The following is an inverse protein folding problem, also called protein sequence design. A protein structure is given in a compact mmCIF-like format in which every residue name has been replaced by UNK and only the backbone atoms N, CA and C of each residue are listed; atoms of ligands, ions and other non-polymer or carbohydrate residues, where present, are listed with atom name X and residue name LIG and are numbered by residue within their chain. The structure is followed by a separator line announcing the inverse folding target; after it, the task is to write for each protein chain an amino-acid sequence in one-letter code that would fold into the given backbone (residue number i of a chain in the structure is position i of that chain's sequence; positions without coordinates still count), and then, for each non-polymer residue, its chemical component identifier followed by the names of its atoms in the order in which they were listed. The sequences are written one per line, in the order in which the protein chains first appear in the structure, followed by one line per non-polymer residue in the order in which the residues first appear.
data_IF_061013061250
#
_entry.id   IF_061013061250
#
_cell.length_a   1.000
_cell.length_b   1.000
_cell.length_c   1.000
_cell.angle_alpha   90.00
_cell.angle_beta   90.00
_cell.angle_gamma   90.00
#
_symmetry.space_group_name_H-M   'P 1'
#
loop_
_entity.id
_entity.type
_entity.pdbx_description
1 polymer ?
#
# COMPACT_ATOMS: atom_id res chain seq x y z
N UNK A 1 1.75 -28.49 0.55
CA UNK A 1 2.06 -27.92 -1.07
C UNK A 1 0.83 -27.23 -1.17
N UNK A 2 -0.28 -27.07 -1.42
CA UNK A 2 -1.27 -26.17 -1.35
C UNK A 2 -0.90 -24.55 -0.76
N UNK A 3 -0.66 -24.64 0.47
CA UNK A 3 -0.57 -23.42 1.09
C UNK A 3 0.81 -22.98 0.66
N UNK A 4 1.79 -23.57 0.95
CA UNK A 4 3.38 -23.18 0.60
C UNK A 4 3.66 -21.58 0.37
N UNK A 5 2.82 -21.33 -0.90
CA UNK A 5 3.47 -19.75 -1.72
C UNK A 5 2.92 -18.83 -0.53
N UNK A 6 1.77 -19.40 0.42
CA UNK A 6 1.46 -18.17 1.46
C UNK A 6 2.38 -18.18 2.81
N UNK A 7 2.75 -19.39 2.99
CA UNK A 7 3.87 -19.56 3.92
C UNK A 7 4.89 -18.92 3.32
N UNK A 8 5.36 -19.19 2.25
CA UNK A 8 6.71 -18.37 1.89
C UNK A 8 6.43 -16.80 1.92
N UNK A 9 4.82 -16.21 1.49
CA UNK A 9 4.78 -15.16 1.36
C UNK A 9 4.80 -14.41 3.21
N UNK A 10 4.33 -15.13 3.92
CA UNK A 10 4.47 -14.33 5.63
C UNK A 10 5.17 -14.85 5.84
N UNK A 11 6.46 -15.66 5.69
CA UNK A 11 7.88 -15.84 6.50
C UNK A 11 8.67 -14.51 5.16
N UNK A 12 8.76 -14.11 4.59
CA UNK A 12 9.14 -12.75 3.91
C UNK A 12 8.59 -11.92 4.14
N UNK A 13 6.90 -11.71 4.53
CA UNK A 13 6.59 -10.29 5.22
C UNK A 13 7.11 -10.00 6.63
N UNK A 14 7.77 -10.87 7.40
CA UNK A 14 7.67 -10.80 8.75
C UNK A 14 9.38 -10.47 9.00
N UNK A 15 10.22 -10.88 7.78
CA UNK A 15 11.49 -11.20 7.95
C UNK A 15 11.45 -9.50 7.07
N UNK A 16 11.08 -8.76 6.46
CA UNK A 16 11.02 -7.02 6.58
C UNK A 16 10.53 -6.15 7.86
N UNK A 17 10.48 -7.01 8.83
CA UNK A 17 10.03 -6.54 9.96
C UNK A 17 11.52 -6.46 11.02
N UNK A 18 12.13 -7.84 10.86
CA UNK A 18 13.37 -7.93 11.35
C UNK A 18 14.88 -7.32 10.63
N UNK A 19 14.69 -6.90 9.41
CA UNK A 19 16.19 -6.29 8.46
C UNK A 19 15.07 -5.56 7.90
N UNK A 20 14.66 -4.13 8.12
CA UNK A 20 13.95 -3.08 7.35
C UNK A 20 14.86 -2.57 6.33
N UNK A 21 14.15 -2.29 4.99
CA UNK A 21 14.55 -1.85 3.85
C UNK A 21 15.71 -0.87 3.72
N UNK A 22 15.44 0.21 4.90
CA UNK A 22 16.24 1.54 4.78
C UNK A 22 17.58 1.54 5.70
N UNK A 23 17.74 0.11 5.93
CA UNK A 23 19.06 -0.63 6.28
C UNK A 23 20.09 -0.56 5.23
N UNK A 24 19.59 -1.21 4.05
CA UNK A 24 20.19 -1.38 2.53
C UNK A 24 20.56 -0.12 1.62
N UNK A 25 19.58 0.67 1.73
CA UNK A 25 19.32 1.55 0.80
C UNK A 25 18.75 2.93 1.71
N UNK A 26 19.19 4.27 1.33
CA UNK A 26 18.68 5.24 1.59
C UNK A 26 17.50 5.70 1.21
N UNK A 27 16.33 6.17 1.78
CA UNK A 27 15.00 6.76 1.75
C UNK A 27 15.17 7.74 0.76
N UNK A 28 14.15 7.53 -0.20
CA UNK A 28 13.93 8.88 -1.03
C UNK A 28 12.58 9.34 -0.74
N UNK A 29 12.43 10.59 -0.42
CA UNK A 29 11.29 11.09 0.40
C UNK A 29 10.86 12.18 -0.68
N UNK A 30 12.02 12.83 -0.83
CA UNK A 30 11.58 14.45 -1.96
C UNK A 30 11.80 13.76 -3.44
N UNK A 31 12.45 12.49 -3.58
CA UNK A 31 12.70 12.35 -5.44
C UNK A 31 11.06 11.99 -5.71
N UNK A 32 10.10 10.73 -5.01
CA UNK A 32 7.96 10.29 -5.47
C UNK A 32 7.81 11.45 -5.37
N UNK A 33 7.97 12.66 -4.16
CA UNK A 33 7.20 13.29 -4.02
C UNK A 33 7.42 14.42 -5.70
N UNK A 34 8.50 14.52 -6.05
CA UNK A 34 8.62 15.41 -7.25
C UNK A 34 7.94 14.93 -8.18
N UNK A 35 8.47 13.77 -8.58
CA UNK A 35 8.23 12.76 -9.73
C UNK A 35 6.72 12.89 -9.72
N UNK A 36 5.97 12.75 -8.41
CA UNK A 36 4.34 12.61 -8.63
C UNK A 36 3.95 13.95 -9.44
N UNK A 37 4.06 15.06 -8.42
CA UNK A 37 4.13 16.69 -8.92
C UNK A 37 4.46 16.49 -9.99
N UNK A 38 5.63 15.99 -11.10
CA UNK A 38 5.79 16.57 -12.36
C UNK A 38 4.79 15.72 -13.17
N UNK A 39 4.30 14.63 -12.81
CA UNK A 39 3.37 13.83 -13.51
C UNK A 39 2.17 13.83 -13.64
N UNK A 40 1.53 14.34 -12.21
CA UNK A 40 -0.28 14.49 -11.58
C UNK A 40 0.14 15.46 -11.07
N UNK A 41 0.53 16.47 -11.15
CA UNK A 41 0.67 17.91 -10.39
C UNK A 41 -0.74 18.54 -10.94
N UNK A 42 -1.70 18.82 -9.78
CA UNK A 42 -2.77 19.73 -10.23
C UNK A 42 -2.54 21.29 -9.73
N UNK A 43 -3.13 22.24 -10.99
CA UNK A 43 -2.39 23.70 -10.69
C UNK A 43 -3.82 24.26 -9.93
N UNK A 44 -3.64 24.96 -8.90
CA UNK A 44 -4.42 25.24 -8.15
C UNK A 44 -4.24 27.11 -7.67
N UNK A 45 -5.00 28.15 -8.39
CA UNK A 45 -4.17 29.24 -7.82
C UNK A 45 -2.80 29.42 -8.06
N UNK A 46 -2.46 29.37 -9.14
CA UNK A 46 -0.64 29.16 -9.27
C UNK A 46 -0.14 28.24 -8.67
N UNK A 47 -0.18 27.44 -7.73
CA UNK A 47 0.72 26.54 -7.04
C UNK A 47 0.17 25.04 -7.56
N UNK A 48 1.36 24.50 -7.66
CA UNK A 48 0.87 22.95 -8.22
C UNK A 48 1.34 22.26 -6.99
N UNK A 49 -0.07 21.52 -6.83
CA UNK A 49 -0.49 20.50 -5.74
C UNK A 49 -0.27 19.36 -6.04
N UNK A 50 0.10 18.46 -5.60
CA UNK A 50 -0.03 16.56 -6.05
C UNK A 50 -1.55 15.93 -5.69
N UNK A 51 -1.78 14.98 -6.20
CA UNK A 51 -3.09 14.58 -5.92
C UNK A 51 -3.43 14.40 -4.04
N UNK A 52 -2.19 14.14 -3.78
CA UNK A 52 -2.72 13.85 -2.08
C UNK A 52 -3.08 14.99 -1.44
N UNK A 53 -2.08 16.03 -1.56
CA UNK A 53 -2.35 17.75 -1.00
C UNK A 53 -3.39 18.14 -2.02
N UNK A 54 -3.93 18.06 -3.20
CA UNK A 54 -5.31 18.38 -3.67
C UNK A 54 -6.74 17.24 -3.05
N UNK A 55 -6.27 16.51 -3.07
CA UNK A 55 -7.73 15.97 -2.24
C UNK A 55 -7.22 15.77 -0.83
N UNK A 56 -6.82 16.36 0.28
CA UNK A 56 -6.91 16.56 1.45
C UNK A 56 -7.83 17.76 1.62
N UNK A 57 -7.89 18.78 0.47
CA UNK A 57 -8.32 20.12 1.26
C UNK A 57 -9.70 20.19 -0.21
N UNK A 58 -9.68 19.37 -1.04
CA UNK A 58 -10.64 19.01 -1.93
C UNK A 58 -11.50 17.48 -1.93
N UNK A 59 -12.02 16.92 -1.13
CA UNK A 59 -12.84 16.00 -1.09
C UNK A 59 -14.39 16.07 -0.62
N UNK A 60 -15.40 14.66 -0.70
CA UNK A 60 -16.50 14.75 -0.62
C UNK A 60 -16.51 13.23 -0.35
N UNK A 61 -17.98 12.95 0.72
CA UNK A 61 -18.03 11.64 1.38
C UNK A 61 -18.50 10.69 0.50
N UNK A 62 -19.03 11.30 -0.84
CA UNK A 62 -18.86 9.70 -1.76
C UNK A 62 -17.62 9.06 -1.92
N UNK A 63 -17.31 10.32 -2.59
CA UNK A 63 -15.56 9.76 -2.87
C UNK A 63 -14.66 9.08 -1.94
N UNK A 64 -14.65 9.51 -0.53
CA UNK A 64 -14.42 9.11 0.46
C UNK A 64 -15.12 7.88 1.03
N UNK A 65 -16.20 7.69 0.74
CA UNK A 65 -16.69 6.13 0.94
C UNK A 65 -16.19 4.64 -0.07
N UNK A 66 -16.61 5.64 -1.46
CA UNK A 66 -15.93 4.63 -2.36
C UNK A 66 -14.70 4.18 -2.49
N UNK A 67 -13.57 5.23 -1.94
CA UNK A 67 -12.57 5.12 -1.70
C UNK A 67 -11.88 4.60 -0.81
N UNK A 68 -12.54 4.27 0.41
CA UNK A 68 -12.14 3.17 1.21
C UNK A 68 -12.82 1.61 0.81
N UNK A 69 -14.07 1.60 0.56
CA UNK A 69 -15.13 0.00 -0.06
C UNK A 69 -13.70 -0.28 -1.02
N UNK A 70 -13.36 0.40 -2.19
CA UNK A 70 -12.31 -0.07 -3.04
C UNK A 70 -11.13 -0.67 -2.67
N UNK A 71 -10.50 0.00 -1.01
CA UNK A 71 -9.45 -0.07 -0.90
C UNK A 71 -9.19 -1.22 -0.18
N UNK A 72 -10.10 -1.50 0.78
CA UNK A 72 -10.95 -2.45 1.37
C UNK A 72 -10.23 -3.93 0.75
N UNK A 73 -11.06 -3.90 -0.75
CA UNK A 73 -10.93 -5.02 -1.37
C UNK A 73 -10.00 -5.60 -1.50
N UNK A 74 -8.61 -4.84 -1.08
CA UNK A 74 -7.22 -6.02 -1.54
C UNK A 74 -7.10 -7.18 -0.87
N UNK A 75 -7.70 -6.75 0.81
CA UNK A 75 -7.72 -8.37 1.57
C UNK A 75 -8.14 -9.04 0.82
N UNK A 76 -9.69 -8.91 1.09
CA UNK A 76 -10.46 -10.01 0.63
C UNK A 76 -10.61 -10.53 -0.59
N UNK A 77 -10.69 -9.67 -1.75
CA UNK A 77 -10.55 -10.18 -2.95
C UNK A 77 -9.20 -11.11 -3.08
N UNK A 78 -8.75 -11.30 -2.86
CA UNK A 78 -7.59 -11.93 -3.45
C UNK A 78 -7.89 -13.28 -2.80
N UNK A 79 -8.11 -13.33 -1.23
CA UNK A 79 -8.41 -14.32 -0.35
C UNK A 79 -10.04 -15.20 -0.81
N UNK A 80 -10.52 -14.37 -1.14
CA UNK A 80 -12.00 -15.06 -1.73
C UNK A 80 -11.87 -15.72 -3.17
N UNK A 81 -11.36 -15.01 -3.83
CA UNK A 81 -10.84 -15.73 -5.49
C UNK A 81 -9.70 -16.79 -5.02
N UNK A 82 -9.09 -16.90 -4.60
CA UNK A 82 -8.38 -18.28 -3.74
C UNK A 82 -8.74 -19.17 -3.41
N UNK A 83 -9.74 -19.04 -2.40
CA UNK A 83 -10.88 -20.12 -1.55
C UNK A 83 -11.73 -20.65 -2.86
N UNK A 84 -12.48 -19.59 -3.44
CA UNK A 84 -13.52 -19.84 -4.65
C UNK A 84 -12.59 -21.63 -6.10
N UNK A 85 -11.29 -20.52 -6.27
CA UNK A 85 -10.58 -21.90 -6.84
C UNK A 85 -10.39 -23.14 -6.35
N UNK A 86 -9.68 -23.05 -5.03
CA UNK A 86 -9.54 -24.31 -4.36
C UNK A 86 -10.84 -25.18 -4.15
N UNK A 87 -12.02 -24.42 -3.42
CA UNK A 87 -13.27 -25.11 -3.75
C UNK A 87 -14.09 -25.82 -4.95
N UNK A 88 -13.89 -24.78 -5.85
CA UNK A 88 -14.13 -25.25 -7.12
C UNK A 88 -13.11 -26.95 -7.72
N UNK A 89 -12.12 -27.26 -7.15
CA UNK A 89 -11.33 -28.28 -7.89
C UNK A 89 -10.77 -28.02 -8.58
N UNK A 90 -10.55 -26.93 -9.07
CA UNK A 90 -9.69 -26.33 -10.10
C UNK A 90 -7.97 -26.13 -9.58
N UNK A 91 -7.24 -27.06 -8.92
CA UNK A 91 -5.83 -26.96 -8.13
C UNK A 91 -4.90 -26.78 -10.05
N UNK A 92 -5.06 -26.21 -10.66
CA UNK A 92 -4.06 -25.96 -12.00
C UNK A 92 -3.90 -24.43 -11.68
N UNK A 93 -5.30 -24.02 -11.37
CA UNK A 93 -5.61 -22.64 -11.72
C UNK A 93 -5.20 -21.68 -10.21
N UNK A 94 -5.60 -22.78 -9.04
CA UNK A 94 -5.24 -22.55 -7.90
C UNK A 94 -3.80 -21.86 -7.61
N UNK A 95 -2.83 -23.09 -8.02
CA UNK A 95 -1.64 -22.93 -8.24
C UNK A 95 -1.13 -21.87 -9.38
N UNK A 96 -1.45 -21.86 -10.21
CA UNK A 96 -1.08 -20.21 -10.65
C UNK A 96 -1.41 -18.83 -10.33
N UNK A 97 -2.97 -19.10 -9.84
CA UNK A 97 -3.16 -17.61 -8.76
C UNK A 97 -2.13 -17.46 -7.79
N UNK A 98 -1.94 -18.70 -6.82
CA UNK A 98 -0.65 -18.26 -5.57
C UNK A 98 0.64 -18.32 -6.02
N UNK A 99 0.75 -19.02 -6.85
CA UNK A 99 2.63 -18.96 -7.55
C UNK A 99 2.57 -17.36 -8.42
N UNK A 100 1.84 -16.74 -8.93
CA UNK A 100 1.57 -15.11 -9.57
C UNK A 100 1.50 -14.22 -8.27
N UNK A 101 0.74 -14.50 -6.97
CA UNK A 101 0.17 -13.79 -6.12
C UNK A 101 2.09 -13.49 -5.29
N UNK A 102 2.44 -14.81 -5.21
CA UNK A 102 3.93 -14.60 -4.49
C UNK A 102 4.86 -14.10 -5.08
N UNK A 103 4.68 -14.03 -6.66
CA UNK A 103 5.93 -13.84 -7.36
C UNK A 103 6.00 -12.13 -7.54
N UNK A 104 4.57 -11.93 -7.16
CA UNK A 104 4.01 -10.18 -7.26
C UNK A 104 4.67 -9.98 -5.75
N UNK A 105 4.67 -10.49 -4.91
CA UNK A 105 4.74 -9.82 -3.75
C UNK A 105 6.31 -10.02 -3.44
N UNK A 106 7.04 -11.18 -4.16
CA UNK A 106 8.51 -10.91 -3.90
C UNK A 106 8.76 -10.13 -5.20
N UNK A 107 8.37 -9.29 -5.87
CA UNK A 107 8.87 -8.60 -6.58
C UNK A 107 8.61 -7.16 -5.67
N UNK A 108 7.50 -6.99 -5.12
CA UNK A 108 7.34 -5.60 -4.46
C UNK A 108 8.45 -5.77 -3.01
N UNK A 109 8.63 -6.70 -2.72
CA UNK A 109 9.59 -6.53 -1.56
C UNK A 109 11.10 -6.15 -2.12
N UNK A 110 11.38 -6.95 -2.88
CA UNK A 110 12.69 -6.56 -3.92
C UNK A 110 13.05 -4.92 -3.84
N UNK A 111 11.90 -5.09 -4.44
CA UNK A 111 11.47 -3.23 -4.91
C UNK A 111 11.79 -2.23 -3.61
N UNK A 112 11.37 -2.87 -2.52
CA UNK A 112 10.66 -1.86 -0.89
C UNK A 112 12.31 -2.11 -0.84
N UNK A 113 13.43 -3.16 -1.47
CA UNK A 113 14.90 -3.01 -0.68
C UNK A 113 15.46 -2.05 -1.18
N UNK A 114 15.46 -2.17 -2.94
CA UNK A 114 16.29 -1.74 -3.94
C UNK A 114 15.77 0.37 -3.79
N UNK A 115 14.87 0.48 -3.93
CA UNK A 115 14.14 1.96 -3.84
C UNK A 115 13.43 2.27 -2.56
N UNK A 116 13.57 2.15 -0.79
CA UNK A 116 12.99 2.21 0.35
C UNK A 116 12.40 3.93 0.08
N UNK A 117 11.06 4.51 -0.09
CA UNK A 117 10.30 5.55 -0.62
C UNK A 117 9.39 5.82 0.50
N UNK A 118 9.17 7.17 0.57
CA UNK A 118 8.39 7.76 1.39
C UNK A 118 6.76 7.74 0.49
N UNK A 119 5.72 7.48 1.64
CA UNK A 119 4.46 7.91 0.80
C UNK A 119 4.26 9.29 0.73
N UNK A 120 3.36 10.12 0.05
CA UNK A 120 2.83 11.27 -0.24
C UNK A 120 2.65 12.34 1.07
N UNK A 121 1.78 11.41 1.82
CA UNK A 121 1.34 11.70 3.15
C UNK A 121 2.41 12.31 3.97
N UNK A 122 3.69 11.28 4.25
CA UNK A 122 4.73 11.80 4.79
C UNK A 122 5.47 12.88 4.59
N UNK A 123 5.73 13.19 3.27
CA UNK A 123 6.15 14.49 3.05
C UNK A 123 5.16 15.94 3.38
N UNK A 124 3.82 16.09 3.04
CA UNK A 124 3.19 16.82 3.71
C UNK A 124 3.02 17.24 4.92
N UNK A 125 3.16 15.89 6.05
CA UNK A 125 3.46 16.03 7.60
C UNK A 125 4.75 16.32 7.70
N UNK A 126 5.90 15.69 7.68
CA UNK A 126 7.24 15.63 8.03
C UNK A 126 8.43 16.57 7.50
N UNK A 127 7.92 16.76 5.65
CA UNK A 127 8.94 17.14 4.98
C UNK A 127 10.07 16.16 4.19
N UNK A 128 10.79 16.91 3.91
CA UNK A 128 11.72 15.75 3.40
C UNK A 128 12.45 14.97 4.03
N UNK A 129 12.81 15.21 5.53
CA UNK A 129 13.55 14.34 6.12
C UNK A 129 13.05 13.23 6.72
N UNK A 130 13.72 11.41 6.47
CA UNK A 130 13.69 10.34 6.69
C UNK A 130 13.75 10.67 8.43
N UNK A 131 12.60 10.48 8.95
CA UNK A 131 12.49 10.69 10.30
C UNK A 131 12.19 9.09 11.00
N UNK A 132 13.27 7.85 11.24
CA UNK A 132 12.77 6.56 11.24
C UNK A 132 11.79 5.85 12.09
N UNK A 133 11.81 6.89 13.58
CA UNK A 133 10.04 6.54 14.55
C UNK A 133 9.23 7.25 13.29
N UNK A 134 8.88 7.28 13.01
CA UNK A 134 7.53 8.12 12.30
C UNK A 134 6.39 6.80 12.59
N UNK A 135 5.50 7.05 13.25
CA UNK A 135 4.11 6.30 13.37
C UNK A 135 3.60 6.52 11.79
N UNK A 136 2.83 5.06 11.69
CA UNK A 136 1.74 5.34 10.60
C UNK A 136 0.62 5.64 10.61
N UNK A 137 0.52 6.05 9.68
CA UNK A 137 -0.80 7.05 9.22
C UNK A 137 -1.95 6.74 8.22
N UNK A 138 -3.02 6.23 8.74
CA UNK A 138 -4.46 6.41 8.05
C UNK A 138 -4.55 7.21 6.87
N UNK A 139 -3.86 8.55 6.54
CA UNK A 139 -3.91 9.25 5.54
C UNK A 139 -5.51 9.49 5.43
N UNK A 140 -5.91 9.84 3.87
CA UNK A 140 -7.37 9.85 3.50
C UNK A 140 -8.26 9.22 3.82
N UNK A 141 -7.64 7.82 4.15
CA UNK A 141 -8.62 7.15 4.37
C UNK A 141 -9.26 6.83 5.91
N UNK A 142 -8.96 7.72 6.54
CA UNK A 142 -9.47 8.46 7.61
C UNK A 142 -10.81 8.94 7.91
N UNK A 143 -10.89 9.29 6.68
CA UNK A 143 -12.19 9.74 6.41
C UNK A 143 -13.36 8.75 6.20
N UNK A 144 -13.25 7.79 5.78
CA UNK A 144 -13.91 6.69 5.92
C UNK A 144 -14.12 6.37 6.78
N UNK A 145 -12.91 5.99 7.60
CA UNK A 145 -13.54 5.78 9.70
C UNK A 145 -14.39 6.46 10.01
N UNK A 146 -14.46 7.97 9.97
CA UNK A 146 -15.13 8.82 10.53
C UNK A 146 -16.65 8.68 9.72
N UNK A 147 -16.76 8.70 8.17
CA UNK A 147 -17.85 8.81 7.67
C UNK A 147 -18.94 7.73 8.14
N UNK A 148 -18.48 5.80 8.07
CA UNK A 148 -19.08 4.80 8.77
C UNK A 148 -18.88 4.68 10.43
N UNK A 149 -18.14 5.40 11.28
CA UNK A 149 -18.47 5.05 12.74
C UNK A 149 -17.18 3.77 13.05
N UNK A 150 -16.61 3.61 12.27
CA UNK A 150 -15.41 2.73 12.55
C UNK A 150 -14.08 3.25 12.18
N UNK A 151 -13.36 2.01 12.92
CA UNK A 151 -11.65 2.55 13.20
C UNK A 151 -11.12 1.64 12.34
N UNK A 152 -11.43 0.76 11.42
CA UNK A 152 -11.04 0.07 10.59
C UNK A 152 -9.61 -0.26 9.81
N UNK A 153 -9.19 1.33 9.62
CA UNK A 153 -7.88 1.71 8.56
C UNK A 153 -7.23 2.04 9.94
N UNK A 154 -7.75 2.99 11.10
CA UNK A 154 -7.10 3.08 11.67
C UNK A 154 -6.50 2.21 12.66
N UNK A 155 -6.87 0.72 12.98
CA UNK A 155 -6.43 -0.52 13.32
C UNK A 155 -5.44 -0.95 12.62
N UNK A 156 -5.71 -0.79 11.07
CA UNK A 156 -4.49 -1.64 10.00
C UNK A 156 -3.36 -0.74 10.23
N UNK A 157 -3.47 0.97 10.06
CA UNK A 157 -2.52 1.51 9.50
C UNK A 157 -1.52 2.07 10.13
N UNK A 158 -2.56 2.43 11.82
CA UNK A 158 -1.56 2.60 13.30
C UNK A 158 -0.91 2.17 13.72
N UNK A 159 -0.93 0.74 13.45
CA UNK A 159 0.16 -0.22 14.02
C UNK A 159 1.49 -0.52 12.56
N UNK A 160 1.10 0.47 11.46
CA UNK A 160 2.34 0.19 10.33
C UNK A 160 3.81 0.50 11.17
N UNK A 161 4.57 -0.76 10.67
CA UNK A 161 5.78 -0.58 11.70
C UNK A 161 6.90 -0.18 10.46
N UNK A 162 6.41 0.17 9.01
CA UNK A 162 7.41 0.37 8.27
C UNK A 162 6.41 1.63 7.34
N UNK A 163 7.03 2.69 7.31
CA UNK A 163 6.20 3.78 6.88
C UNK A 163 7.20 3.65 5.25
N UNK A 164 8.09 3.47 4.67
CA UNK A 164 9.60 3.76 4.27
C UNK A 164 8.89 2.64 2.74
N UNK A 165 8.14 1.61 2.98
CA UNK A 165 7.78 0.65 1.80
C UNK A 165 6.61 0.90 0.48
N UNK A 166 6.91 2.44 0.25
CA UNK A 166 5.37 3.13 -0.52
C UNK A 166 5.45 2.52 -2.01
N UNK A 167 6.51 2.14 -2.63
CA UNK A 167 6.71 2.00 -3.94
C UNK A 167 7.31 0.52 -4.00
N UNK A 168 7.11 -0.32 -4.95
CA UNK A 168 5.76 -0.61 -5.80
C UNK A 168 4.42 -1.14 -4.96
N UNK A 169 3.33 -0.14 -5.12
CA UNK A 169 2.08 -0.45 -4.40
C UNK A 169 1.56 -1.81 -4.97
N UNK A 170 1.71 -2.53 -3.37
CA UNK A 170 1.34 -3.86 -3.54
C UNK A 170 -0.13 -4.05 -4.00
N UNK A 171 -1.16 -3.14 -3.16
CA UNK A 171 -2.34 -2.71 -3.10
C UNK A 171 -2.85 -2.58 -4.57
N UNK A 172 -2.52 -2.10 -5.25
CA UNK A 172 -2.84 -1.94 -6.55
C UNK A 172 -2.69 -3.41 -7.47
N UNK A 173 -1.33 -3.86 -6.85
CA UNK A 173 -1.08 -5.07 -7.72
C UNK A 173 -1.64 -6.20 -7.53
N UNK A 174 -2.44 -6.57 -6.39
CA UNK A 174 -3.38 -7.35 -5.88
C UNK A 174 -4.84 -7.75 -6.41
N UNK A 175 -4.69 -6.26 -7.25
CA UNK A 175 -6.47 -6.43 -7.84
C UNK A 175 -6.17 -7.02 -9.72
N UNK A 176 -5.07 -7.01 -9.79
CA UNK A 176 -4.57 -7.16 -11.20
C UNK A 176 -4.42 -8.68 -11.08
N UNK A 177 -4.10 -9.03 -9.97
CA UNK A 177 -3.70 -10.68 -9.65
C UNK A 177 -4.86 -11.21 -9.71
N UNK A 178 -5.54 -10.94 -8.78
CA UNK A 178 -7.22 -11.74 -8.46
C UNK A 178 -8.33 -11.71 -9.95
#
# INVERSE_FOLDING_TARGET
VALLPFIIFGVSYDWMRVYPNYQVNPIDVQGLYEAEKSLFGISVNGTILIPCEYFAIHHWSIADFFAGVFYLCWVPVPIVFGLWLYLKGDRRMYLRFAMVFLLVNLIGFAGYYIHPAAPPWYAMNYGFEAMLDTPGNVAGLGRFDELMGCTIFNSIYGRNANVFAAVPSLHAAYMVVA
#
